data_IF_908197138515
#
_entry.id   IF_908197138515
#
_cell.length_a   1.000
_cell.length_b   1.000
_cell.length_c   1.000
_cell.angle_alpha   90.00
_cell.angle_beta   90.00
_cell.angle_gamma   90.00
#
_symmetry.space_group_name_H-M   'P 1'
#
loop_
_entity.id
_entity.type
_entity.pdbx_description
1 polymer ?
#
# COMPACT_ATOMS: atom_id res chain seq x y z
N UNK A 1 5.71 -13.89 -12.98
CA UNK A 1 4.37 -13.15 -12.00
C UNK A 1 3.70 -14.52 -11.78
N UNK A 2 2.72 -15.20 -13.53
CA UNK A 2 1.97 -16.02 -12.86
C UNK A 2 2.64 -17.42 -11.80
N UNK A 3 3.36 -17.73 -12.13
CA UNK A 3 3.97 -18.83 -11.04
C UNK A 3 3.88 -18.82 -9.70
N UNK A 4 3.99 -17.16 -9.46
CA UNK A 4 4.77 -17.28 -8.03
C UNK A 4 3.29 -17.19 -6.94
N UNK A 5 2.26 -16.68 -7.37
CA UNK A 5 0.65 -16.55 -6.95
C UNK A 5 0.06 -17.12 -7.38
N UNK A 6 -0.07 -18.27 -7.88
CA UNK A 6 -0.91 -19.37 -8.29
C UNK A 6 -1.71 -19.88 -6.78
N UNK A 7 -0.91 -19.95 -5.78
CA UNK A 7 -1.26 -20.68 -4.82
C UNK A 7 -1.15 -19.70 -3.29
N UNK A 8 -2.06 -18.89 -3.17
CA UNK A 8 -2.07 -18.32 -2.22
C UNK A 8 -3.41 -18.13 -0.73
N UNK A 9 -3.12 -17.84 0.22
CA UNK A 9 -4.40 -17.18 1.23
C UNK A 9 -4.44 -15.63 1.58
N UNK A 10 -4.53 -15.18 0.60
CA UNK A 10 -4.69 -13.69 0.09
C UNK A 10 -6.18 -12.79 0.25
N UNK A 11 -6.80 -13.79 0.49
CA UNK A 11 -8.55 -13.24 0.57
C UNK A 11 -8.73 -11.89 1.26
N UNK A 12 -9.19 -10.81 1.04
CA UNK A 12 -9.15 -9.45 1.61
C UNK A 12 -10.74 -8.76 2.03
N UNK A 13 -11.07 -7.91 2.73
CA UNK A 13 -12.16 -7.42 3.23
C UNK A 13 -11.83 -6.08 2.24
N UNK A 14 -12.98 -5.93 1.45
CA UNK A 14 -13.31 -4.34 1.11
C UNK A 14 -14.57 -3.77 1.53
N UNK A 15 -15.25 -2.58 2.30
CA UNK A 15 -16.31 -2.20 1.53
C UNK A 15 -17.17 -0.92 0.74
N UNK A 16 -17.99 -1.28 0.02
CA UNK A 16 -18.87 -0.43 -0.69
C UNK A 16 -18.43 1.03 -0.59
N UNK A 17 -18.11 1.16 0.95
CA UNK A 17 -17.99 3.02 0.91
C UNK A 17 -17.23 2.89 2.32
N UNK A 18 -16.03 3.68 2.15
CA UNK A 18 -15.43 4.30 3.37
C UNK A 18 -16.02 6.15 3.58
N UNK A 19 -15.23 6.01 4.56
CA UNK A 19 -15.25 7.57 5.20
C UNK A 19 -14.38 8.15 5.87
N UNK A 20 -13.74 9.36 6.20
CA UNK A 20 -12.24 10.13 7.09
C UNK A 20 -13.02 10.53 7.96
N UNK A 21 -13.15 9.99 9.59
CA UNK A 21 -13.37 10.69 10.64
C UNK A 21 -12.33 10.92 11.58
N UNK A 22 -12.36 11.97 12.47
CA UNK A 22 -12.04 12.54 13.40
C UNK A 22 -11.70 11.71 14.40
N UNK A 23 -11.00 11.22 14.95
CA UNK A 23 -11.00 10.41 16.45
C UNK A 23 -10.64 11.67 17.64
N UNK A 24 -11.27 11.23 18.90
CA UNK A 24 -10.66 11.59 20.51
C UNK A 24 -9.81 12.72 20.61
N UNK A 25 -8.77 11.93 20.27
CA UNK A 25 -7.01 12.26 19.64
C UNK A 25 -7.14 13.84 18.74
N UNK A 26 -8.17 13.91 18.11
CA UNK A 26 -7.56 14.67 17.21
C UNK A 26 -7.59 14.44 15.51
N UNK A 27 -6.87 13.09 15.51
CA UNK A 27 -6.37 12.57 14.45
C UNK A 27 -7.40 12.35 13.34
N UNK A 28 -7.03 12.60 12.03
CA UNK A 28 -8.44 11.44 11.14
C UNK A 28 -8.04 10.36 11.37
N UNK A 29 -9.14 9.47 10.63
CA UNK A 29 -9.19 7.87 10.28
C UNK A 29 -9.67 7.36 9.18
N UNK A 30 -9.58 6.75 8.39
CA UNK A 30 -10.46 5.98 7.46
C UNK A 30 -11.14 4.97 7.97
N UNK A 31 -12.04 4.40 7.56
CA UNK A 31 -13.28 3.21 8.45
C UNK A 31 -14.26 3.30 7.46
N UNK A 32 -14.70 2.14 7.27
CA UNK A 32 -15.62 1.75 7.01
C UNK A 32 -17.01 2.58 7.21
N UNK A 33 -17.99 3.20 6.15
CA UNK A 33 -19.25 3.93 6.39
C UNK A 33 -20.16 2.79 7.28
N UNK A 34 -21.49 3.04 8.10
CA UNK A 34 -21.73 2.58 9.01
C UNK A 34 -22.59 1.18 8.39
N UNK A 35 -23.57 1.65 7.15
CA UNK A 35 -23.92 0.97 6.49
C UNK A 35 -23.01 -0.10 5.49
N UNK A 36 -22.30 0.50 4.91
CA UNK A 36 -21.41 -0.42 4.14
C UNK A 36 -21.67 -1.54 3.87
N UNK A 37 -21.81 -2.23 2.96
CA UNK A 37 -21.58 -3.79 2.55
C UNK A 37 -19.75 -4.33 2.44
N UNK A 38 -19.62 -5.22 3.16
CA UNK A 38 -18.27 -5.94 2.98
C UNK A 38 -18.53 -7.25 1.55
N UNK A 39 -17.24 -6.87 0.79
CA UNK A 39 -16.89 -8.00 -0.49
C UNK A 39 -16.00 -8.64 0.13
N UNK A 40 -15.71 -9.57 -0.17
CA UNK A 40 -14.43 -10.52 -0.06
C UNK A 40 -14.04 -11.09 -1.50
N UNK A 41 -12.49 -10.57 -1.81
CA UNK A 41 -11.88 -10.74 -2.76
C UNK A 41 -10.32 -11.33 -2.78
N UNK A 42 -9.64 -11.33 -3.78
CA UNK A 42 -8.30 -11.95 -4.06
C UNK A 42 -7.37 -10.66 -4.73
N UNK A 43 -6.69 -10.03 -3.56
CA UNK A 43 -6.02 -8.72 -4.10
C UNK A 43 -4.55 -9.19 -5.66
N UNK A 44 -4.13 -10.62 -5.08
CA UNK A 44 -3.12 -10.52 -5.93
C UNK A 44 -3.83 -11.14 -7.11
N UNK A 45 -5.04 -11.42 -7.63
CA UNK A 45 -5.72 -11.12 -9.01
C UNK A 45 -5.85 -9.97 -9.85
N UNK A 46 -5.93 -8.65 -8.83
CA UNK A 46 -5.51 -7.55 -9.29
C UNK A 46 -4.20 -6.95 -9.29
N UNK A 47 -3.32 -7.76 -8.92
CA UNK A 47 -1.84 -7.19 -8.47
C UNK A 47 -1.04 -6.29 -9.24
N UNK A 48 -1.19 -5.64 -10.78
CA UNK A 48 -0.39 -4.96 -11.50
C UNK A 48 -1.62 -3.96 -10.86
N UNK A 49 -2.71 -4.05 -11.09
CA UNK A 49 -3.53 -2.43 -11.07
C UNK A 49 -3.02 -2.12 -9.39
N UNK A 50 -2.93 -2.71 -8.27
CA UNK A 50 -3.57 -1.95 -7.36
C UNK A 50 -1.97 -1.39 -6.39
N UNK A 51 -0.69 -2.20 -7.21
CA UNK A 51 0.55 -1.73 -7.44
C UNK A 51 0.70 -0.17 -8.26
N UNK A 52 -0.12 -0.34 -9.22
CA UNK A 52 0.61 1.19 -10.08
C UNK A 52 -0.65 2.14 -9.33
N UNK A 53 -2.18 1.75 -9.03
CA UNK A 53 -2.73 2.96 -8.53
C UNK A 53 -2.59 3.08 -6.82
N UNK A 54 -1.41 2.11 -6.05
CA UNK A 54 -0.74 2.99 -5.07
C UNK A 54 -0.01 3.65 -5.31
N UNK A 55 0.89 3.13 -6.19
CA UNK A 55 2.27 4.58 -6.81
C UNK A 55 1.53 5.39 -7.29
N UNK A 56 0.20 5.35 -8.32
CA UNK A 56 0.14 6.81 -8.65
C UNK A 56 -0.37 7.73 -7.17
N UNK A 57 -1.16 7.17 -6.32
CA UNK A 57 -1.68 8.15 -5.32
C UNK A 57 -0.40 8.81 -4.76
N UNK A 58 0.58 7.91 -4.17
CA UNK A 58 1.85 8.36 -3.99
C UNK A 58 2.69 9.52 -4.57
N UNK A 59 2.24 9.55 -6.04
CA UNK A 59 2.98 10.39 -7.17
C UNK A 59 2.29 11.68 -6.85
N UNK A 60 1.16 11.63 -6.49
CA UNK A 60 -0.06 12.57 -6.61
C UNK A 60 0.55 13.74 -5.48
N UNK A 61 0.29 13.00 -4.06
CA UNK A 61 0.78 13.52 -2.74
C UNK A 61 2.43 14.46 -3.10
N UNK A 62 3.44 13.43 -4.13
CA UNK A 62 4.84 13.81 -4.33
C UNK A 62 5.01 15.87 -4.96
N UNK A 63 3.83 15.39 -6.01
CA UNK A 63 3.77 16.90 -7.30
C UNK A 63 3.41 18.18 -6.57
N UNK A 64 4.35 18.40 -5.40
CA UNK A 64 3.49 19.77 -4.66
C UNK A 64 3.16 20.78 -5.10
N UNK A 65 3.48 20.76 -6.14
CA UNK A 65 2.65 22.10 -7.30
C UNK A 65 1.32 21.90 -7.26
N UNK A 66 0.74 20.94 -7.17
CA UNK A 66 -0.02 20.60 -8.36
C UNK A 66 -1.66 19.59 -7.55
N UNK A 67 -1.12 19.59 -6.45
CA UNK A 67 -2.18 18.81 -5.32
C UNK A 67 -2.64 19.21 -4.30
N UNK A 68 -4.01 19.24 -4.36
CA UNK A 68 -4.56 19.98 -2.55
C UNK A 68 -4.68 18.69 -1.83
N UNK A 69 -4.94 19.10 -0.65
CA UNK A 69 -5.36 18.11 0.32
C UNK A 69 -6.75 17.61 0.07
N UNK A 70 -7.70 18.27 -0.67
CA UNK A 70 -9.16 17.05 -1.12
C UNK A 70 -8.97 16.53 -2.42
N UNK A 71 -7.96 16.79 -2.84
CA UNK A 71 -7.48 16.04 -3.95
C UNK A 71 -6.97 14.91 -3.51
N UNK A 72 -5.94 14.58 -2.49
CA UNK A 72 -5.13 13.86 -1.94
C UNK A 72 -6.28 12.89 -1.38
N UNK A 73 -6.75 13.49 -0.41
CA UNK A 73 -8.25 12.34 0.39
C UNK A 73 -8.92 11.69 -0.64
N UNK A 74 -9.29 12.29 -1.49
CA UNK A 74 -10.51 12.03 -2.22
C UNK A 74 -9.30 10.66 -2.86
N UNK A 75 -8.70 10.56 -3.53
CA UNK A 75 -7.70 9.62 -4.37
C UNK A 75 -7.26 8.56 -3.08
N UNK A 76 -6.96 9.07 -2.17
CA UNK A 76 -6.92 7.85 -0.95
C UNK A 76 -7.76 6.80 -0.47
N UNK A 77 -8.99 7.60 -0.74
CA UNK A 77 -10.61 7.23 -0.07
C UNK A 77 -10.70 6.43 -1.80
N UNK A 78 -10.45 6.54 -2.82
CA UNK A 78 -11.08 5.82 -4.05
C UNK A 78 -10.10 4.60 -3.88
N UNK A 79 -8.32 4.67 -3.16
CA UNK A 79 -8.14 3.45 -3.40
C UNK A 79 -8.64 2.74 -2.61
N UNK A 80 -8.48 2.85 -1.09
CA UNK A 80 -9.22 2.53 0.09
C UNK A 80 -10.77 1.56 -0.49
N UNK A 81 -11.51 2.46 -0.55
CA UNK A 81 -13.16 1.80 -1.54
C UNK A 81 -12.49 0.74 -2.34
N UNK A 82 -11.43 0.86 -3.40
CA UNK A 82 -11.23 -0.32 -4.14
C UNK A 82 -10.49 -1.14 -3.77
N UNK A 83 -9.49 -1.46 -2.94
CA UNK A 83 -8.97 -2.31 -2.39
C UNK A 83 -9.21 -2.39 -0.95
N UNK A 84 -9.79 -2.05 0.09
CA UNK A 84 -9.82 -2.19 1.39
C UNK A 84 -9.17 -1.64 1.91
N UNK A 85 -8.48 -1.52 3.40
CA UNK A 85 -7.76 -0.80 4.47
C UNK A 85 -6.16 -1.49 4.10
N UNK A 86 -4.98 -1.17 4.31
CA UNK A 86 -3.87 -1.87 4.08
C UNK A 86 -3.85 -3.19 4.87
N UNK A 87 -4.79 -2.95 6.31
CA UNK A 87 -4.11 -4.20 7.14
C UNK A 87 -2.79 -3.73 8.26
N UNK A 88 -2.83 -2.15 8.48
CA UNK A 88 -1.71 -2.07 9.19
C UNK A 88 -1.77 -2.28 10.84
N UNK A 89 -2.43 -2.59 11.31
CA UNK A 89 -2.21 -3.55 12.66
C UNK A 89 -1.82 -5.07 12.60
N UNK A 90 -1.63 -5.72 11.28
CA UNK A 90 -1.01 -7.23 11.26
C UNK A 90 0.29 -6.78 10.78
N UNK A 91 0.25 -5.64 9.69
CA UNK A 91 2.07 -5.22 9.27
C UNK A 91 2.68 -4.78 10.21
N UNK A 92 2.71 -4.03 10.79
CA UNK A 92 3.84 -3.49 11.79
C UNK A 92 4.36 -4.53 12.76
N UNK A 93 3.61 -4.84 13.71
CA UNK A 93 4.32 -6.33 14.73
C UNK A 93 5.14 -7.15 13.74
N UNK A 94 6.10 -8.28 14.75
CA UNK A 94 6.97 -9.05 13.84
C UNK A 94 6.49 -10.07 13.29
N UNK A 95 4.82 -10.13 13.83
CA UNK A 95 4.02 -11.23 13.69
C UNK A 95 2.40 -10.78 13.68
N UNK A 96 1.69 -11.67 12.74
CA UNK A 96 0.62 -11.20 12.56
C UNK A 96 0.09 -11.49 13.83
N UNK A 97 0.15 -12.92 14.34
CA UNK A 97 -0.53 -13.71 15.39
C UNK A 97 0.12 -12.83 16.83
N UNK A 98 0.32 -11.65 16.86
CA UNK A 98 0.69 -10.83 18.00
C UNK A 98 -0.39 -11.00 19.16
N UNK A 99 -1.65 -11.23 19.28
CA UNK A 99 -2.88 -11.71 20.31
C UNK A 99 -2.34 -12.93 20.98
N UNK A 100 -1.05 -13.67 20.30
CA UNK A 100 -0.76 -15.16 21.06
C UNK A 100 0.23 -14.72 22.05
N UNK A 101 0.65 -13.65 21.77
CA UNK A 101 2.01 -13.28 23.07
C UNK A 101 1.65 -12.45 24.18
N UNK A 102 2.57 -12.19 24.48
CA UNK A 102 1.95 -11.36 26.58
C UNK A 102 2.10 -9.85 25.74
N UNK A 103 3.39 -9.45 24.53
CA UNK A 103 2.75 -8.36 24.20
C UNK A 103 2.96 -7.60 22.42
N UNK A 104 2.87 -6.80 22.68
CA UNK A 104 2.92 -6.44 20.42
C UNK A 104 4.67 -6.23 20.75
N UNK A 105 5.31 -7.04 19.66
CA UNK A 105 6.87 -6.75 19.61
C UNK A 105 6.69 -6.38 18.41
N UNK A 106 7.47 -4.89 18.33
CA UNK A 106 7.32 -4.00 16.85
C UNK A 106 8.81 -4.04 17.11
N UNK A 107 9.10 -3.93 15.52
CA UNK A 107 10.59 -4.13 14.72
C UNK A 107 10.49 -2.13 14.68
N UNK A 108 11.95 -1.77 14.36
CA UNK A 108 11.85 -0.35 14.26
C UNK A 108 11.41 0.16 12.91
N UNK A 109 9.94 0.85 13.06
CA UNK A 109 9.25 1.29 12.06
C UNK A 109 9.43 2.96 12.33
N UNK A 110 9.12 3.49 11.00
CA UNK A 110 9.00 5.18 11.49
C UNK A 110 7.21 5.53 11.99
N UNK A 111 6.44 4.88 11.90
CA UNK A 111 5.20 4.85 12.54
C UNK A 111 5.24 4.94 13.97
N UNK A 112 5.74 4.10 14.84
CA UNK A 112 5.71 3.49 16.15
C UNK A 112 6.93 3.17 16.67
N UNK A 113 7.41 3.92 17.91
CA UNK A 113 9.08 3.87 17.85
C UNK A 113 9.26 2.69 19.15
N UNK A 114 8.24 2.58 20.14
CA UNK A 114 8.49 2.10 20.96
C UNK A 114 8.61 0.32 20.29
N UNK A 115 9.23 -0.16 21.00
CA UNK A 115 9.69 -2.04 20.16
C UNK A 115 8.88 -2.82 21.15
N UNK A 116 8.12 -2.22 22.15
CA UNK A 116 7.33 -3.21 22.44
C UNK A 116 6.00 -2.88 23.26
N UNK A 117 4.85 -3.06 23.20
CA UNK A 117 3.35 -2.09 23.27
C UNK A 117 2.48 -3.27 24.12
N UNK A 118 1.55 -2.77 25.58
CA UNK A 118 1.10 -3.64 25.68
C UNK A 118 -0.24 -3.55 24.72
N UNK A 119 -1.52 -5.02 24.66
CA UNK A 119 -1.86 -5.38 23.39
C UNK A 119 -3.16 -4.46 23.25
N UNK A 120 -4.35 -3.73 24.19
CA UNK A 120 -4.73 -2.93 24.42
C UNK A 120 -4.62 -1.63 24.02
N UNK A 121 -3.66 -1.18 24.82
CA UNK A 121 -2.69 0.40 24.09
C UNK A 121 -2.41 0.13 22.69
N UNK A 122 -2.35 -1.00 21.87
CA UNK A 122 -1.47 -1.16 20.33
C UNK A 122 -3.25 -1.48 19.61
N UNK A 123 -3.77 -2.02 20.14
CA UNK A 123 -5.41 -2.42 19.56
C UNK A 123 -6.39 -0.73 19.71
N UNK A 124 -5.97 0.09 20.58
CA UNK A 124 -6.20 1.55 20.56
C UNK A 124 -6.14 2.39 19.29
N UNK A 125 -4.99 1.79 19.06
CA UNK A 125 -4.38 2.93 17.50
C UNK A 125 -5.05 2.67 16.21
N UNK A 126 -5.85 1.73 16.51
CA UNK A 126 -7.02 1.14 15.52
C UNK A 126 -8.33 0.84 15.95
N UNK A 127 -8.91 1.21 16.84
CA UNK A 127 -10.00 0.73 17.02
C UNK A 127 -10.46 2.52 18.31
N UNK A 128 -10.31 3.27 17.39
CA UNK A 128 -10.61 5.10 18.26
C UNK A 128 -11.95 5.09 18.57
N UNK A 129 -12.87 4.94 17.80
CA UNK A 129 -14.56 4.92 18.06
C UNK A 129 -14.85 4.20 19.26
N UNK A 130 -15.00 3.02 19.22
CA UNK A 130 -15.50 1.83 19.85
C UNK A 130 -15.03 1.27 20.84
N UNK A 131 -15.01 0.88 21.51
CA UNK A 131 -14.30 -0.13 22.84
C UNK A 131 -14.83 -1.40 22.35
N UNK A 132 -13.49 -1.58 22.45
CA UNK A 132 -13.36 -3.44 22.14
C UNK A 132 -13.56 -4.39 23.52
N UNK A 133 -14.40 -5.35 22.76
CA UNK A 133 -14.71 -6.20 24.12
C UNK A 133 -13.56 -7.36 23.86
N UNK A 134 -11.97 -6.76 24.45
CA UNK A 134 -11.14 -7.96 24.25
C UNK A 134 -10.57 -8.26 25.63
N UNK A 135 -10.47 -9.59 25.84
CA UNK A 135 -9.47 -9.76 27.52
C UNK A 135 -8.93 -10.44 26.72
N UNK A 136 -7.57 -10.20 27.81
CA UNK A 136 -6.40 -10.64 27.94
C UNK A 136 -5.86 -10.85 28.92
N UNK A 137 -5.36 -12.39 28.72
CA UNK A 137 -5.02 -12.73 30.17
C UNK A 137 -3.20 -13.44 29.56
N UNK A 138 -2.19 -12.65 29.69
CA UNK A 138 -0.99 -12.92 29.52
C UNK A 138 -0.96 -13.69 28.12
N UNK A 139 -1.15 -15.12 27.27
CA UNK A 139 -1.11 -15.21 26.04
C UNK A 139 -2.05 -15.90 25.65
N UNK A 140 -3.24 -15.73 26.49
CA UNK A 140 -4.63 -16.03 25.93
C UNK A 140 -5.24 -14.74 25.41
N UNK A 141 -5.86 -14.57 24.45
CA UNK A 141 -7.05 -13.57 24.08
C UNK A 141 -8.13 -14.30 23.62
N UNK A 142 -9.19 -13.27 24.36
CA UNK A 142 -10.62 -13.56 23.44
C UNK A 142 -11.37 -12.20 23.21
N UNK A 143 -12.18 -12.27 22.18
CA UNK A 143 -12.58 -10.98 21.48
C UNK A 143 -14.11 -11.13 21.23
N UNK A 144 -15.17 -10.80 22.06
CA UNK A 144 -16.02 -10.66 21.29
C UNK A 144 -17.21 -10.07 19.83
N UNK A 145 -17.42 -10.56 18.71
CA UNK A 145 -17.97 -10.06 17.91
C UNK A 145 -18.86 -9.10 18.15
N UNK A 146 -19.23 -7.77 17.55
CA UNK A 146 -20.74 -7.16 17.41
C UNK A 146 -22.00 -8.35 17.24
N UNK A 147 -23.13 -8.13 17.36
CA UNK A 147 -24.38 -8.52 17.42
C UNK A 147 -24.59 -8.27 15.66
N UNK A 148 -23.96 -8.00 14.84
CA UNK A 148 -24.07 -7.67 13.55
C UNK A 148 -23.90 -8.78 12.59
N UNK A 149 -24.83 -9.18 11.99
CA UNK A 149 -24.78 -10.63 11.20
C UNK A 149 -23.57 -10.74 10.12
N UNK A 150 -23.59 -9.60 9.66
CA UNK A 150 -22.24 -9.64 8.28
C UNK A 150 -21.32 -9.58 9.38
N UNK A 151 -20.63 -9.12 10.31
CA UNK A 151 -19.30 -9.33 11.06
C UNK A 151 -18.90 -10.53 11.72
N UNK A 152 -20.29 -11.11 12.43
CA UNK A 152 -20.25 -12.51 12.21
C UNK A 152 -19.59 -13.35 10.93
N UNK A 153 -20.38 -13.42 10.17
CA UNK A 153 -20.07 -14.56 8.84
C UNK A 153 -18.70 -13.94 8.74
N UNK A 154 -18.39 -12.72 8.27
CA UNK A 154 -16.48 -12.43 8.37
C UNK A 154 -15.99 -12.89 8.92
N UNK A 155 -16.32 -13.03 10.36
CA UNK A 155 -15.53 -14.19 11.47
C UNK A 155 -15.30 -15.65 11.59
N UNK A 156 -16.06 -15.78 11.08
CA UNK A 156 -16.85 -17.28 10.41
C UNK A 156 -16.02 -17.86 9.77
N UNK A 157 -15.71 -16.73 8.16
CA UNK A 157 -15.35 -17.45 7.29
C UNK A 157 -13.49 -17.21 7.34
N UNK A 158 -13.17 -16.13 8.54
CA UNK A 158 -11.70 -16.15 8.63
C UNK A 158 -11.30 -17.09 9.86
N UNK A 159 -11.89 -17.71 10.45
CA UNK A 159 -12.21 -18.48 11.36
C UNK A 159 -10.50 -19.38 11.98
N UNK A 160 -10.15 -19.56 10.65
CA UNK A 160 -8.76 -20.06 10.55
C UNK A 160 -7.21 -19.10 10.43
N UNK A 161 -7.57 -17.76 10.61
CA UNK A 161 -6.84 -16.73 9.81
C UNK A 161 -6.41 -16.69 11.63
N UNK A 162 -5.22 -15.77 11.95
CA UNK A 162 -4.78 -15.04 13.24
C UNK A 162 -5.95 -14.12 13.37
N UNK A 163 -6.24 -13.67 14.96
CA UNK A 163 -7.41 -13.27 15.37
C UNK A 163 -7.20 -11.37 14.57
N UNK A 164 -6.18 -11.21 14.56
CA UNK A 164 -5.44 -9.57 14.46
C UNK A 164 -6.39 -9.31 12.86
N UNK A 165 -6.11 -10.53 11.81
CA UNK A 165 -6.75 -10.31 10.02
C UNK A 165 -8.06 -9.97 10.65
N UNK A 166 -8.51 -11.05 11.09
CA UNK A 166 -10.30 -10.69 11.34
C UNK A 166 -10.74 -9.93 11.93
N UNK A 167 -10.05 -9.27 13.01
CA UNK A 167 -10.27 -8.00 13.63
C UNK A 167 -10.49 -7.10 12.90
N UNK A 168 -9.36 -7.06 11.44
CA UNK A 168 -9.21 -6.00 10.46
C UNK A 168 -10.06 -5.90 9.77
N UNK A 169 -10.77 -6.62 9.30
CA UNK A 169 -12.04 -6.74 8.56
C UNK A 169 -13.52 -6.28 9.19
N UNK A 170 -13.67 -5.91 10.23
CA UNK A 170 -14.46 -5.93 11.05
C UNK A 170 -14.93 -3.89 11.05
N UNK A 171 -16.32 -3.87 10.77
CA UNK A 171 -16.45 -2.54 11.14
C UNK A 171 -16.07 -1.71 11.68
N UNK A 172 -15.67 -1.97 13.26
CA UNK A 172 -14.85 -0.79 14.13
C UNK A 172 -13.47 -0.51 14.03
N UNK A 173 -13.32 -1.19 13.13
CA UNK A 173 -11.33 -1.29 12.57
C UNK A 173 -11.59 0.20 12.15
N UNK A 174 -10.23 0.55 12.32
CA UNK A 174 -9.88 2.02 11.20
C UNK A 174 -8.33 2.14 11.06
N UNK A 175 -7.63 2.90 10.47
CA UNK A 175 -6.58 3.14 10.02
C UNK A 175 -6.23 4.95 9.94
N UNK A 176 -5.35 4.73 11.25
CA UNK A 176 -4.88 6.36 10.48
C UNK A 176 -4.58 7.04 9.43
N UNK A 177 -5.27 7.96 8.96
CA UNK A 177 -5.48 8.29 7.84
C UNK A 177 -3.93 8.88 7.24
N UNK A 178 -2.88 9.49 7.72
CA UNK A 178 -1.53 10.01 7.69
C UNK A 178 -0.76 8.78 7.63
N UNK A 179 -1.01 7.83 8.02
CA UNK A 179 -0.19 6.83 8.23
C UNK A 179 -0.13 6.04 6.76
N UNK A 180 -1.34 5.71 6.24
CA UNK A 180 -1.75 5.43 5.24
C UNK A 180 -1.44 6.33 3.78
N UNK A 181 -1.56 7.38 4.28
CA UNK A 181 -0.58 8.55 3.24
C UNK A 181 0.60 8.45 3.03
N UNK A 182 1.18 8.34 4.37
CA UNK A 182 2.63 7.98 4.12
C UNK A 182 3.09 6.54 3.61
N UNK A 183 2.59 5.79 3.93
CA UNK A 183 3.13 4.22 3.24
C UNK A 183 2.75 4.68 1.66
N UNK A 184 1.83 4.98 1.16
CA UNK A 184 1.58 5.05 -0.25
C UNK A 184 2.76 6.05 -1.05
N UNK A 185 3.06 7.58 -0.51
CA UNK A 185 3.95 7.73 -0.56
C UNK A 185 5.80 7.23 -0.55
N UNK A 186 5.60 6.59 0.49
CA UNK A 186 6.86 5.65 0.60
C UNK A 186 7.18 4.60 -0.59
N UNK A 187 6.57 4.39 -0.95
CA UNK A 187 6.06 3.18 -2.10
C UNK A 187 6.71 4.17 -3.65
N UNK A 188 5.66 5.42 -3.63
CA UNK A 188 6.16 6.09 -5.01
C UNK A 188 7.84 6.47 -4.62
N UNK A 189 7.99 7.12 -3.30
CA UNK A 189 9.65 7.46 -3.25
C UNK A 189 10.35 6.53 -3.64
N UNK A 190 10.19 5.25 -3.48
CA UNK A 190 11.00 4.07 -3.69
C UNK A 190 11.27 3.93 -5.41
N UNK A 191 9.85 3.82 -5.70
CA UNK A 191 9.90 3.69 -7.03
C UNK A 191 10.44 5.09 -7.85
N UNK A 192 10.67 6.27 -7.42
CA UNK A 192 11.10 7.54 -7.96
C UNK A 192 12.94 7.28 -7.86
N UNK A 193 12.96 6.58 -6.87
CA UNK A 193 14.44 6.27 -6.58
C UNK A 193 15.37 5.48 -7.26
N UNK A 194 14.25 4.42 -7.72
CA UNK A 194 14.94 3.49 -9.02
C UNK A 194 14.72 4.19 -10.21
N UNK A 195 14.05 5.21 -10.42
CA UNK A 195 14.01 5.82 -11.78
C UNK A 195 14.47 6.73 -12.17
N UNK A 196 15.35 7.90 -10.92
CA UNK A 196 16.02 8.61 -11.20
C UNK A 196 17.27 7.89 -11.43
N UNK A 197 18.06 7.14 -10.03
CA UNK A 197 18.81 6.02 -11.06
C UNK A 197 19.17 5.19 -12.11
N UNK A 198 18.38 4.94 -12.81
CA UNK A 198 18.33 4.56 -14.23
C UNK A 198 18.35 5.17 -14.98
N UNK A 199 17.63 6.24 -15.22
CA UNK A 199 17.24 7.21 -16.18
C UNK A 199 18.47 8.55 -16.01
N UNK A 200 18.68 8.66 -14.88
CA UNK A 200 19.97 10.30 -14.99
C UNK A 200 21.24 9.45 -14.50
N UNK A 201 21.40 7.95 -14.74
CA UNK A 201 22.81 7.75 -14.32
C UNK A 201 23.47 7.97 -14.84
N UNK A 202 23.97 8.30 -16.22
CA UNK A 202 25.22 8.88 -17.04
C UNK A 202 25.69 10.47 -16.40
N UNK A 203 24.77 11.06 -16.02
CA UNK A 203 24.73 12.35 -15.70
C UNK A 203 24.62 12.76 -13.99
N UNK A 204 24.50 11.88 -13.24
CA UNK A 204 25.03 11.63 -12.05
C UNK A 204 26.12 11.33 -11.49
N UNK A 205 26.09 12.31 -10.23
CA UNK A 205 27.61 11.71 -9.81
C UNK A 205 27.73 10.66 -9.10
N UNK A 206 28.96 10.01 -8.37
CA UNK A 206 29.01 8.95 -7.89
C UNK A 206 28.86 8.95 -6.46
N UNK A 207 28.47 9.96 -5.58
CA UNK A 207 28.19 10.17 -4.52
C UNK A 207 26.73 10.25 -4.55
N UNK A 208 25.62 11.10 -4.89
CA UNK A 208 24.23 10.46 -5.32
C UNK A 208 24.03 9.43 -6.11
N UNK A 209 24.60 8.87 -6.55
CA UNK A 209 24.16 7.45 -6.94
C UNK A 209 24.54 6.58 -5.47
N UNK A 210 25.30 6.23 -4.89
CA UNK A 210 25.67 5.66 -3.56
C UNK A 210 24.38 6.08 -2.78
N UNK A 211 24.11 7.38 -2.46
CA UNK A 211 22.81 7.46 -1.91
C UNK A 211 21.36 7.06 -2.52
N UNK A 212 21.11 6.99 -3.90
CA UNK A 212 20.66 6.23 -4.11
C UNK A 212 20.37 4.89 -3.90
N UNK A 213 21.40 3.96 -4.33
CA UNK A 213 21.65 2.50 -3.92
C UNK A 213 21.19 2.33 -2.01
N UNK A 214 21.76 3.17 -1.30
CA UNK A 214 21.88 2.63 0.33
C UNK A 214 20.18 2.86 0.09
N UNK A 215 19.30 4.11 -0.46
CA UNK A 215 18.06 4.35 -0.03
C UNK A 215 16.89 3.27 -0.46
N UNK A 216 17.05 2.70 -1.82
CA UNK A 216 16.79 1.52 -2.29
C UNK A 216 16.99 0.19 -1.30
N UNK A 217 18.10 -0.09 -1.11
CA UNK A 217 18.83 -0.95 0.08
C UNK A 217 17.80 -0.95 1.85
N UNK A 218 17.50 0.15 1.65
CA UNK A 218 16.80 0.69 3.19
C UNK A 218 15.33 0.05 2.95
N UNK A 219 14.95 0.22 1.27
CA UNK A 219 13.02 -0.64 1.20
C UNK A 219 13.64 -1.98 1.43
N UNK A 220 13.24 -2.33 2.62
CA UNK A 220 12.96 -3.44 3.05
C UNK A 220 11.99 -3.83 4.08
N UNK A 221 10.86 -4.93 3.69
CA UNK A 221 9.92 -5.07 4.30
C UNK A 221 9.60 -6.71 5.01
N UNK A 222 9.01 -6.45 5.96
CA UNK A 222 8.49 -7.88 6.76
C UNK A 222 7.95 -8.50 5.20
N UNK A 223 8.76 -9.65 5.07
CA UNK A 223 8.08 -10.64 3.44
C UNK A 223 6.58 -11.39 4.43
N UNK A 224 6.04 -10.98 3.74
CA UNK A 224 4.80 -12.21 3.73
C UNK A 224 4.90 -13.34 4.40
N UNK A 225 4.04 -13.99 5.48
CA UNK A 225 4.61 -15.58 6.04
C UNK A 225 3.82 -16.66 4.73
N UNK A 226 4.86 -17.53 4.60
CA UNK A 226 4.40 -18.56 4.01
C UNK A 226 4.44 -19.88 4.71
N UNK A 227 3.87 -20.99 4.37
CA UNK A 227 3.80 -22.20 4.24
C UNK A 227 3.67 -23.07 3.24
N UNK A 228 4.42 -24.67 3.80
CA UNK A 228 4.85 -25.40 2.50
C UNK A 228 3.62 -26.45 2.88
N UNK A 229 2.67 -26.63 1.66
CA UNK A 229 1.43 -27.99 1.82
C UNK A 229 1.89 -28.78 0.82
N UNK A 230 1.84 -30.32 1.42
CA UNK A 230 2.23 -31.38 0.57
C UNK A 230 0.49 -32.13 -0.35
N UNK A 231 0.64 -31.03 -1.58
CA UNK A 231 -0.22 -31.79 -2.62
C UNK A 231 0.03 -32.83 -3.66
N UNK A 232 0.09 -32.48 -4.67
CA UNK A 232 0.97 -33.17 -5.97
C UNK A 232 2.60 -33.29 -6.18
N UNK A 233 2.99 -32.23 -5.74
CA UNK A 233 4.17 -31.55 -5.31
C UNK A 233 4.52 -30.96 -4.12
N UNK A 234 5.73 -30.55 -3.39
CA UNK A 234 5.18 -29.46 -2.44
C UNK A 234 5.23 -28.33 -3.10
N UNK A 235 4.36 -27.40 -2.23
CA UNK A 235 3.80 -26.02 -2.94
C UNK A 235 3.86 -25.04 -1.56
N UNK A 236 4.48 -23.93 -2.31
CA UNK A 236 4.72 -22.92 -1.31
C UNK A 236 2.91 -21.95 -1.49
N UNK A 237 2.24 -21.88 -0.30
CA UNK A 237 1.07 -21.03 0.29
C UNK A 237 2.14 -19.63 0.78
N UNK A 238 1.48 -18.60 -0.15
CA UNK A 238 1.44 -17.23 1.01
C UNK A 238 0.46 -16.85 1.25
N UNK A 239 0.87 -16.17 2.99
CA UNK A 239 0.03 -16.33 3.84
C UNK A 239 0.28 -14.50 4.17
N UNK A 240 -1.15 -14.27 2.92
CA UNK A 240 -1.30 -12.43 3.40
C UNK A 240 -2.07 -12.68 4.70
N UNK A 241 -1.48 -11.47 5.69
CA UNK A 241 -2.25 -11.26 6.61
C UNK A 241 -2.27 -9.43 6.93
N UNK A 242 -1.91 -8.81 6.02
CA UNK A 242 -1.85 -7.50 5.79
C UNK A 242 -1.97 -7.13 3.98
N UNK A 243 -3.15 -6.31 4.01
CA UNK A 243 -2.79 -5.58 1.87
C UNK A 243 -1.64 -4.85 1.91
N UNK A 244 -1.29 -4.50 2.93
CA UNK A 244 0.25 -3.61 2.76
C UNK A 244 1.75 -4.48 2.46
N UNK A 245 1.39 -5.64 3.10
CA UNK A 245 2.68 -6.46 2.88
C UNK A 245 2.49 -7.03 1.49
N UNK A 246 1.21 -7.18 1.00
CA UNK A 246 1.05 -7.90 -0.20
C UNK A 246 1.20 -6.97 -1.65
N UNK A 247 0.69 -5.61 -1.08
CA UNK A 247 1.10 -4.35 -2.32
C UNK A 247 2.87 -4.34 -2.29
N UNK A 248 3.58 -4.16 -0.94
CA UNK A 248 4.93 -4.31 -0.78
C UNK A 248 5.72 -5.20 -1.86
N UNK A 249 5.75 -6.87 -1.46
CA UNK A 249 6.09 -7.62 -2.55
C UNK A 249 5.46 -8.19 -3.87
N UNK A 250 4.38 -7.51 -4.16
CA UNK A 250 3.83 -7.01 -5.21
C UNK A 250 4.68 -6.14 -6.08
N UNK A 251 4.73 -5.04 -5.62
CA UNK A 251 5.87 -3.82 -6.27
C UNK A 251 7.48 -4.25 -6.17
N UNK A 252 7.88 -4.96 -5.23
CA UNK A 252 8.94 -5.50 -5.03
C UNK A 252 9.68 -6.11 -6.36
N UNK A 253 8.62 -7.13 -6.44
CA UNK A 253 8.41 -8.23 -8.02
C UNK A 253 8.32 -7.23 -9.28
N UNK A 254 7.50 -6.24 -9.57
CA UNK A 254 7.48 -5.62 -10.07
C UNK A 254 8.68 -3.84 -10.87
N UNK A 255 9.26 -4.04 -9.93
CA UNK A 255 10.26 -3.02 -9.86
C UNK A 255 11.40 -4.12 -10.71
N UNK A 256 11.55 -5.27 -10.09
CA UNK A 256 12.70 -6.18 -10.71
C UNK A 256 12.64 -6.65 -11.69
N UNK A 257 11.44 -6.52 -12.75
CA UNK A 257 10.98 -7.31 -13.78
C UNK A 257 11.32 -6.81 -15.04
N UNK A 258 12.24 -7.31 -15.59
CA UNK A 258 12.68 -6.33 -16.85
C UNK A 258 11.69 -6.63 -18.42
N UNK A 259 11.10 -7.79 -18.10
CA UNK A 259 9.93 -8.21 -19.64
C UNK A 259 9.03 -6.98 -19.09
N UNK A 260 8.08 -6.77 -18.06
CA UNK A 260 7.61 -5.73 -18.00
C UNK A 260 7.90 -4.72 -17.20
N UNK A 261 9.01 -3.34 -17.39
CA UNK A 261 9.45 -2.57 -16.19
C UNK A 261 8.81 -1.71 -16.34
N UNK A 262 8.33 -1.14 -15.05
CA UNK A 262 7.92 0.10 -14.36
C UNK A 262 8.25 1.13 -14.91
N UNK A 263 7.24 2.10 -15.73
CA UNK A 263 7.94 3.71 -16.13
C UNK A 263 7.21 4.49 -15.61
N UNK A 264 8.11 5.89 -15.92
CA UNK A 264 6.90 6.96 -15.35
C UNK A 264 7.18 7.88 -16.93
N UNK A 265 5.94 8.68 -17.02
CA UNK A 265 5.17 9.25 -18.06
C UNK A 265 5.81 10.57 -18.71
N UNK A 266 6.43 10.65 -19.43
CA UNK A 266 7.35 11.96 -19.51
C UNK A 266 6.53 13.36 -19.70
N UNK A 267 4.98 12.93 -19.84
CA UNK A 267 3.66 13.50 -20.37
C UNK A 267 3.48 14.09 -19.00
N UNK A 268 2.87 13.35 -18.32
CA UNK A 268 2.05 13.40 -17.43
C UNK A 268 2.25 12.65 -15.93
N UNK A 269 4.00 12.00 -15.94
CA UNK A 269 4.38 11.69 -14.71
C UNK A 269 3.56 10.78 -13.95
N UNK A 270 2.57 9.85 -14.75
CA UNK A 270 2.04 8.67 -14.38
C UNK A 270 2.61 7.53 -14.40
N UNK A 271 3.08 6.89 -13.13
CA UNK A 271 3.77 5.20 -13.48
C UNK A 271 2.93 4.40 -14.26
N UNK A 272 3.34 3.39 -15.10
CA UNK A 272 2.65 2.42 -15.52
C UNK A 272 3.82 1.68 -15.90
N UNK A 273 3.21 0.29 -16.26
CA UNK A 273 3.56 -0.91 -16.97
C UNK A 273 4.02 -0.79 -18.13
N UNK A 274 5.19 -1.54 -19.07
CA UNK A 274 5.32 -1.03 -20.55
C UNK A 274 6.13 -2.38 -20.88
N UNK A 275 5.51 -2.53 -22.11
CA UNK A 275 5.72 -4.05 -22.79
C UNK A 275 7.14 -3.90 -23.39
N UNK A 276 7.51 -2.29 -23.14
CA UNK A 276 8.87 -2.28 -24.29
C UNK A 276 10.12 -1.22 -23.18
N UNK A 277 11.01 -1.70 -22.91
CA UNK A 277 12.17 -1.06 -22.18
C UNK A 277 11.83 0.37 -22.57
N UNK A 278 12.45 0.92 -23.53
CA UNK A 278 12.24 2.18 -24.13
C UNK A 278 11.01 2.80 -24.38
N UNK A 279 9.89 2.54 -23.58
CA UNK A 279 8.66 3.45 -23.52
C UNK A 279 8.73 4.64 -23.17
N UNK A 280 8.85 5.76 -23.16
CA UNK A 280 8.43 7.06 -22.48
C UNK A 280 7.11 7.52 -22.21
N UNK A 281 5.76 7.08 -22.53
CA UNK A 281 4.76 7.19 -22.26
C UNK A 281 3.85 7.04 -22.22
N UNK A 282 2.90 6.58 -21.44
CA UNK A 282 1.67 5.83 -20.56
C UNK A 282 0.70 5.57 -21.97
N UNK A 283 0.34 6.80 -22.58
CA UNK A 283 -0.27 6.21 -24.18
C UNK A 283 0.23 7.48 -25.16
N UNK A 284 -0.49 7.16 -26.37
CA UNK A 284 -0.15 7.77 -27.52
C UNK A 284 -0.83 9.02 -27.57
N UNK A 285 -2.44 9.41 -26.45
CA UNK A 285 -2.59 10.86 -26.15
C UNK A 285 -1.34 11.58 -25.31
N UNK A 286 -0.66 11.24 -24.53
CA UNK A 286 0.64 11.70 -23.63
C UNK A 286 1.64 11.82 -24.92
N UNK A 287 2.23 10.97 -25.58
CA UNK A 287 3.11 11.52 -26.32
C UNK A 287 2.96 12.62 -27.50
N UNK A 288 1.25 12.68 -28.23
CA UNK A 288 1.51 13.81 -28.79
C UNK A 288 1.38 14.91 -28.41
N UNK A 289 0.62 15.02 -27.23
CA UNK A 289 0.25 16.21 -26.63
C UNK A 289 2.17 16.65 -26.21
N UNK A 290 2.79 15.98 -25.56
CA UNK A 290 4.39 16.21 -25.25
C UNK A 290 5.29 16.74 -26.68
N UNK A 291 4.85 16.59 -27.56
CA UNK A 291 5.44 16.58 -28.83
C UNK A 291 4.72 18.10 -29.09
N UNK A 292 3.79 17.81 -29.39
CA UNK A 292 3.07 19.54 -29.30
C UNK A 292 3.65 20.61 -28.16
N UNK A 293 3.80 20.28 -27.43
CA UNK A 293 3.95 21.58 -26.61
C UNK A 293 5.59 21.29 -26.57
N UNK A 294 6.52 20.09 -27.13
CA UNK A 294 8.02 20.37 -27.05
C UNK A 294 8.12 21.46 -28.64
N UNK A 295 7.22 21.68 -29.76
CA UNK A 295 7.44 22.13 -30.83
C UNK A 295 7.06 23.18 -30.75
N UNK A 296 5.97 23.94 -29.85
CA UNK A 296 5.86 24.91 -29.45
C UNK A 296 7.06 25.63 -29.10
N UNK A 297 7.52 24.95 -27.99
CA UNK A 297 8.69 25.50 -27.05
C UNK A 297 9.55 26.10 -27.97
N UNK A 298 9.93 25.15 -29.11
CA UNK A 298 10.99 25.61 -30.12
C UNK A 298 10.79 26.50 -30.93
N UNK A 299 9.56 27.00 -31.13
CA UNK A 299 9.58 27.89 -32.15
C UNK A 299 9.23 29.35 -31.18
N UNK A 300 8.84 29.16 -30.09
CA UNK A 300 9.50 30.60 -29.41
C UNK A 300 10.37 30.93 -28.88
N UNK A 301 11.58 29.28 -28.94
CA UNK A 301 13.27 30.52 -28.75
C UNK A 301 13.39 31.19 -30.41
N UNK A 302 13.06 30.35 -31.17
CA UNK A 302 14.01 30.72 -32.40
C UNK A 302 13.06 32.04 -33.14
N UNK A 303 12.06 32.25 -32.24
CA UNK A 303 11.08 33.75 -33.06
C UNK A 303 12.11 34.95 -31.67
N UNK A 304 12.00 34.19 -30.68
CA UNK A 304 13.21 35.13 -29.48
C UNK A 304 14.76 35.30 -29.86
N UNK A 305 15.33 34.82 -30.74
CA UNK A 305 16.58 35.10 -31.24
C UNK A 305 16.75 35.66 -32.18
N UNK A 306 15.69 35.51 -33.43
CA UNK A 306 15.13 35.94 -34.56
C UNK A 306 14.90 37.72 -34.56
N UNK A 307 15.00 37.99 -33.17
CA UNK A 307 14.17 39.75 -32.76
C UNK A 307 15.46 40.05 -31.55
N UNK A 308 16.75 39.77 -31.41
CA UNK A 308 17.81 40.14 -30.79
C UNK A 308 18.93 40.91 -31.77
#
# INVERSE_FOLDING_TARGET
>A
MNTFFEQSRSHWVRYERYEIKTGKDGKKYITPAKDARPDVYNPLKEAPDIVLDALNVGMLMMNGKKSSEPEVEKAILEFITHYGLLGLMTALPTTPSFMDYEAVYLPKNHFIKEETMETEKYLSLFYPFDKLDVVKNGVESSWNVSSDRAMIALTMTFMDEPMAKTMSFQRAYAEPYDWVAQQLKDWAFNMLTSFFYYNDYDSMEEESRNMLRKSMAAFGGIAPTYHIELLDRPTIYWDFHSLLLGIQMMFSFMLVDSTKPLRMCKQCQKVFLSNRANSAFCSARCKNQYNVYKSRGKNKSEDGDNNA
#
